data_IF_746839576611
#
_entry.id   IF_746839576611
#
_cell.length_a   1.000
_cell.length_b   1.000
_cell.length_c   1.000
_cell.angle_alpha   90.00
_cell.angle_beta   90.00
_cell.angle_gamma   90.00
#
_symmetry.space_group_name_H-M   'P 1'
#
loop_
_entity.id
_entity.type
_entity.pdbx_description
1 polymer ?
#
# COMPACT_ATOMS: atom_id res chain seq x y z
N UNK A 1 36.99 -14.47 14.52
CA UNK A 1 36.09 -14.10 12.71
C UNK A 1 35.38 -13.18 13.36
N UNK A 2 34.97 -12.29 12.75
CA UNK A 2 33.97 -11.11 12.64
C UNK A 2 33.10 -11.38 11.79
N UNK A 3 31.78 -11.84 11.97
CA UNK A 3 30.81 -11.91 10.89
C UNK A 3 30.47 -10.52 10.51
N UNK A 4 30.71 -11.08 9.32
CA UNK A 4 29.81 -9.47 8.40
C UNK A 4 28.72 -9.39 8.62
N UNK A 5 28.26 -7.73 9.23
CA UNK A 5 26.82 -7.41 9.61
C UNK A 5 26.17 -7.87 7.87
N UNK A 6 24.96 -8.42 7.88
CA UNK A 6 24.59 -8.29 6.86
C UNK A 6 23.29 -7.31 7.06
N UNK A 7 23.38 -6.69 5.72
CA UNK A 7 23.06 -5.47 6.03
C UNK A 7 21.49 -5.59 5.19
N UNK A 8 20.83 -5.61 6.08
CA UNK A 8 19.50 -5.47 5.96
C UNK A 8 18.31 -4.47 5.96
N UNK A 9 18.17 -4.17 4.62
CA UNK A 9 17.35 -3.09 4.22
C UNK A 9 16.02 -2.76 4.92
N UNK A 10 15.47 -3.58 5.50
CA UNK A 10 14.26 -3.08 6.50
C UNK A 10 14.57 -2.80 7.83
N UNK A 11 15.96 -3.14 8.46
CA UNK A 11 16.09 -3.09 9.82
C UNK A 11 16.09 -1.75 9.90
N UNK A 12 16.53 -0.62 9.04
CA UNK A 12 16.89 1.04 9.00
C UNK A 12 15.60 1.86 8.42
N UNK A 13 15.02 0.79 8.06
CA UNK A 13 14.12 1.38 7.07
C UNK A 13 12.82 2.10 7.61
N UNK A 14 12.25 2.97 7.18
CA UNK A 14 11.30 3.89 7.80
C UNK A 14 9.72 3.32 6.92
N UNK A 15 9.08 2.90 7.66
CA UNK A 15 7.83 1.90 7.03
C UNK A 15 6.65 3.08 7.24
N UNK A 16 5.67 3.24 6.28
CA UNK A 16 4.45 4.03 6.46
C UNK A 16 3.43 2.68 5.78
N UNK A 17 2.70 2.94 6.15
CA UNK A 17 1.20 1.45 6.10
C UNK A 17 0.06 2.81 5.89
N UNK A 18 0.04 2.56 4.49
CA UNK A 18 -1.14 3.04 3.64
C UNK A 18 -2.22 2.39 3.42
N UNK A 19 -3.45 2.55 3.83
CA UNK A 19 -4.77 2.35 3.39
C UNK A 19 -5.41 2.72 2.53
N UNK A 20 -5.34 2.20 1.31
CA UNK A 20 -5.76 2.56 -0.22
C UNK A 20 -6.65 3.15 -0.24
N UNK A 21 -7.81 2.65 0.01
CA UNK A 21 -9.03 3.30 0.28
C UNK A 21 -9.51 4.60 0.88
N UNK A 22 -8.64 4.98 1.50
CA UNK A 22 -8.26 6.33 2.54
C UNK A 22 -7.31 7.10 2.23
N UNK A 23 -6.40 7.03 1.26
CA UNK A 23 -5.48 7.79 1.36
C UNK A 23 -5.70 8.43 0.35
N UNK A 24 -6.12 8.25 -0.62
CA UNK A 24 -5.96 9.66 -1.48
C UNK A 24 -6.82 9.24 -2.98
N UNK A 25 -8.10 9.59 -3.15
CA UNK A 25 -8.76 9.87 -4.57
C UNK A 25 -8.25 10.55 -5.20
N UNK A 26 -8.34 9.64 -6.79
CA UNK A 26 -7.58 10.15 -8.02
C UNK A 26 -8.67 10.47 -8.78
N UNK A 27 -10.25 10.09 -8.37
CA UNK A 27 -11.49 10.12 -9.55
C UNK A 27 -12.40 11.00 -9.33
N UNK A 28 -12.48 11.11 -8.47
CA UNK A 28 -13.70 11.49 -7.25
C UNK A 28 -14.58 11.23 -7.01
N UNK A 29 -14.47 9.69 -6.90
CA UNK A 29 -16.02 8.94 -6.43
C UNK A 29 -16.00 8.82 -4.75
N UNK A 30 -14.85 9.38 -4.07
CA UNK A 30 -14.99 9.36 -2.98
C UNK A 30 -14.31 7.87 -2.07
N UNK A 31 -13.47 7.54 -3.05
CA UNK A 31 -12.69 6.01 -2.65
C UNK A 31 -11.42 6.56 -2.53
N UNK A 32 -10.40 6.22 -2.17
CA UNK A 32 -8.99 5.87 -2.46
C UNK A 32 -8.29 4.79 -3.40
N UNK A 33 -7.42 4.99 -4.35
CA UNK A 33 -7.04 4.39 -5.12
C UNK A 33 -5.66 4.23 -5.56
N UNK A 34 -5.29 3.21 -6.53
CA UNK A 34 -3.35 3.03 -6.95
C UNK A 34 -3.12 4.24 -7.29
N UNK A 35 -3.82 4.56 -8.12
CA UNK A 35 -3.86 5.93 -8.97
C UNK A 35 -3.60 6.82 -8.17
N UNK A 36 -4.23 7.37 -6.97
CA UNK A 36 -3.83 8.38 -6.27
C UNK A 36 -2.74 8.22 -5.39
N UNK A 37 -2.62 6.96 -4.85
CA UNK A 37 -1.49 5.88 -4.60
C UNK A 37 -0.12 7.28 -4.94
N UNK A 38 0.09 6.75 -6.14
CA UNK A 38 0.48 7.41 -7.49
C UNK A 38 1.46 8.46 -7.37
N UNK A 39 0.35 9.11 -7.16
CA UNK A 39 0.49 10.76 -7.80
C UNK A 39 0.82 11.23 -6.16
N UNK A 40 0.96 10.81 -5.10
CA UNK A 40 1.94 10.76 -3.36
C UNK A 40 3.08 10.36 -3.40
N UNK A 41 3.57 9.54 -4.25
CA UNK A 41 4.68 8.89 -4.16
C UNK A 41 5.78 9.83 -3.57
N UNK A 42 5.81 11.02 -4.09
CA UNK A 42 6.78 11.96 -4.59
C UNK A 42 6.79 12.78 -2.80
N UNK A 43 5.66 13.08 -2.99
CA UNK A 43 5.28 13.43 -1.33
C UNK A 43 5.83 12.67 -0.21
N UNK A 44 5.68 11.52 -0.17
CA UNK A 44 6.25 10.19 0.70
C UNK A 44 7.86 9.81 0.83
N UNK A 45 8.04 10.00 -0.48
CA UNK A 45 9.41 10.15 -0.47
C UNK A 45 10.34 11.16 0.01
N UNK A 46 9.80 12.28 -0.24
CA UNK A 46 9.67 13.78 0.62
C UNK A 46 9.91 13.71 1.91
N UNK A 47 9.07 12.60 2.83
CA UNK A 47 8.97 12.79 4.22
C UNK A 47 9.87 11.52 4.49
N UNK A 48 10.83 10.68 3.70
CA UNK A 48 12.16 10.08 4.03
C UNK A 48 11.24 8.85 4.55
N UNK A 49 9.87 8.47 3.58
CA UNK A 49 9.42 7.17 4.06
C UNK A 49 10.85 6.38 2.87
N UNK A 50 10.78 5.15 3.49
CA UNK A 50 11.48 3.87 2.44
C UNK A 50 11.13 2.86 2.02
N UNK A 51 9.95 2.87 2.89
CA UNK A 51 8.61 1.10 2.34
C UNK A 51 7.50 1.76 2.34
N UNK A 52 6.71 1.38 1.35
CA UNK A 52 5.17 1.19 2.08
C UNK A 52 4.50 -0.37 2.37
N UNK A 53 4.15 -0.22 3.48
CA UNK A 53 3.18 -1.39 3.88
C UNK A 53 1.65 -1.10 3.54
N UNK A 54 1.32 -1.92 2.43
CA UNK A 54 -0.30 -1.72 2.20
C UNK A 54 -0.97 -2.52 3.16
N UNK A 55 -2.05 -2.17 3.12
CA UNK A 55 -3.06 -2.34 4.00
C UNK A 55 -4.40 -3.45 2.81
N UNK A 56 -4.93 -4.53 3.49
CA UNK A 56 -5.50 -5.22 2.26
C UNK A 56 -6.23 -4.41 1.16
N UNK A 57 -5.70 -4.92 -0.24
CA UNK A 57 -6.24 -4.35 -0.94
C UNK A 57 -6.78 -5.53 -2.38
N UNK A 58 -6.90 -6.53 -1.72
CA UNK A 58 -7.60 -7.78 -2.53
C UNK A 58 -8.70 -7.40 -2.80
N UNK A 59 -9.72 -8.47 -3.60
CA UNK A 59 -10.84 -8.34 -3.83
C UNK A 59 -11.30 -8.83 -2.62
N UNK A 60 -12.68 -8.26 -1.83
CA UNK A 60 -13.00 -8.59 -0.46
C UNK A 60 -14.57 -8.32 -0.36
N UNK A 61 -15.66 -9.14 0.11
CA UNK A 61 -16.81 -8.57 0.76
C UNK A 61 -16.72 -7.16 1.25
N UNK A 62 -15.94 -6.92 2.54
CA UNK A 62 -15.48 -5.88 2.72
C UNK A 62 -16.05 -5.94 4.56
N UNK A 63 -16.45 -7.48 4.92
CA UNK A 63 -17.15 -7.05 5.95
C UNK A 63 -16.10 -7.00 7.25
N UNK A 64 -14.21 -6.88 6.88
CA UNK A 64 -13.57 -6.61 8.00
C UNK A 64 -12.75 -5.66 7.14
N UNK A 65 -13.04 -4.62 6.36
CA UNK A 65 -12.54 -3.71 5.71
C UNK A 65 -11.15 -4.37 4.66
N UNK A 66 -11.67 -5.55 4.07
CA UNK A 66 -10.86 -6.23 3.15
C UNK A 66 -10.12 -7.36 3.57
N UNK A 67 -10.12 -7.53 5.03
CA UNK A 67 -8.87 -8.82 5.84
C UNK A 67 -10.00 -9.70 5.21
N UNK A 68 -11.04 -10.13 5.21
CA UNK A 68 -12.29 -11.07 4.73
C UNK A 68 -11.72 -11.17 3.19
N UNK A 69 -11.23 -11.81 2.84
CA UNK A 69 -10.37 -12.02 1.26
C UNK A 69 -10.95 -13.38 0.42
N UNK A 70 -11.81 -12.54 -0.75
CA UNK A 70 -12.28 -13.64 -1.62
C UNK A 70 -11.59 -14.31 -2.26
N UNK A 71 -10.36 -13.04 -3.06
CA UNK A 71 -9.95 -13.52 -3.84
C UNK A 71 -8.53 -13.13 -3.65
N UNK A 72 -7.27 -13.57 -4.12
CA UNK A 72 -6.04 -13.21 -3.49
C UNK A 72 -5.32 -13.00 -4.67
N UNK A 73 -6.02 -13.07 -5.72
CA UNK A 73 -4.94 -12.67 -7.11
C UNK A 73 -5.76 -11.88 -7.88
N UNK A 74 -6.83 -10.98 -7.20
CA UNK A 74 -7.62 -9.50 -7.67
C UNK A 74 -7.77 -8.53 -7.30
N UNK A 75 -7.48 -7.60 -7.61
CA UNK A 75 -7.32 -6.61 -7.01
C UNK A 75 -9.00 -6.19 -6.45
N UNK A 76 -9.34 -5.23 -5.47
CA UNK A 76 -10.90 -4.83 -5.08
C UNK A 76 -11.01 -3.79 -6.38
N UNK A 77 -12.25 -4.07 -6.97
CA UNK A 77 -12.37 -3.12 -8.30
C UNK A 77 -12.28 -1.42 -7.75
N UNK A 78 -12.69 -1.04 -6.81
CA UNK A 78 -12.67 0.32 -6.27
C UNK A 78 -11.24 0.69 -6.52
N UNK A 79 -10.75 0.13 -5.84
CA UNK A 79 -9.09 0.35 -5.95
C UNK A 79 -8.17 0.59 -7.18
N UNK A 80 -8.51 -0.17 -8.38
CA UNK A 80 -7.97 -0.43 -9.49
C UNK A 80 -7.87 -1.72 -10.48
N UNK A 81 -7.06 -1.80 -11.03
CA UNK A 81 -6.82 -3.38 -11.70
C UNK A 81 -5.16 -3.72 -11.66
N UNK A 82 -5.13 -4.69 -12.02
CA UNK A 82 -3.97 -5.53 -12.03
C UNK A 82 -2.90 -5.42 -12.88
N UNK A 83 -2.98 -4.74 -13.57
CA UNK A 83 -2.37 -3.68 -14.97
C UNK A 83 -1.33 -2.49 -14.25
#
# INVERSE_FOLDING_TARGET
MVTEEVNLWYRDAIFYEVHVKCFYDSNNDGIGDFEGLRQKLDYLKTLGVDCIWLLPFYKSPLKDDGYDISDFYSIQPEYGTMD
#
